data_IF_490689491766
#
_entry.id   IF_490689491766
#
_cell.length_a   1.000
_cell.length_b   1.000
_cell.length_c   1.000
_cell.angle_alpha   90.00
_cell.angle_beta   90.00
_cell.angle_gamma   90.00
#
_symmetry.space_group_name_H-M   'P 1'
#
loop_
_entity.id
_entity.type
_entity.pdbx_description
1 polymer ?
#
# COMPACT_ATOMS: atom_id res chain seq x y z
N UNK A 1 24.17 0.06 46.31
CA UNK A 1 23.73 -0.96 45.61
C UNK A 1 24.22 -0.88 44.03
N UNK A 2 25.15 -2.00 43.57
CA UNK A 2 25.29 -2.01 42.32
C UNK A 2 23.86 -1.94 41.16
N UNK A 3 23.51 -0.80 41.13
CA UNK A 3 22.24 -0.74 40.37
C UNK A 3 22.41 -0.42 38.65
N UNK A 4 21.86 -0.82 38.22
CA UNK A 4 21.72 -0.27 36.55
C UNK A 4 21.17 1.38 36.68
N UNK A 5 21.97 2.08 35.71
CA UNK A 5 21.24 3.57 35.97
C UNK A 5 21.21 3.72 34.29
N UNK A 6 19.65 4.32 34.82
CA UNK A 6 19.16 4.37 33.22
C UNK A 6 19.92 5.63 32.39
N UNK A 7 20.74 6.26 33.25
CA UNK A 7 21.26 7.45 32.69
C UNK A 7 22.72 7.01 32.01
N UNK A 8 23.42 5.88 33.01
CA UNK A 8 24.45 5.15 32.26
C UNK A 8 24.84 4.31 31.07
N UNK A 9 25.68 3.70 30.38
CA UNK A 9 25.57 3.21 28.92
C UNK A 9 26.19 2.00 29.77
N UNK A 10 25.90 1.16 30.76
CA UNK A 10 27.06 0.24 31.47
C UNK A 10 25.83 -0.76 31.86
N UNK A 11 25.28 -1.84 31.73
CA UNK A 11 25.00 -2.91 32.29
C UNK A 11 25.59 -3.54 33.04
N UNK A 12 25.16 -3.98 34.30
CA UNK A 12 25.78 -5.14 35.00
C UNK A 12 24.84 -6.49 34.93
N UNK A 13 25.35 -7.16 34.99
CA UNK A 13 25.29 -8.78 34.89
C UNK A 13 25.61 -9.60 36.68
N UNK A 14 24.69 -9.53 37.11
CA UNK A 14 24.91 -10.12 38.34
C UNK A 14 25.18 -11.58 38.09
N UNK A 15 25.29 -12.26 37.42
CA UNK A 15 25.14 -13.70 37.48
C UNK A 15 27.03 -13.95 37.52
N UNK A 16 27.44 -13.31 36.81
CA UNK A 16 28.83 -13.45 35.80
C UNK A 16 29.69 -12.06 36.86
N UNK A 17 29.50 -11.27 37.63
CA UNK A 17 29.77 -10.09 38.33
C UNK A 17 30.44 -9.09 36.84
N UNK A 18 29.81 -9.06 35.80
CA UNK A 18 30.39 -8.47 34.76
C UNK A 18 29.88 -7.12 34.54
N UNK A 19 30.70 -5.80 33.85
CA UNK A 19 29.95 -4.69 33.67
C UNK A 19 29.77 -5.06 31.75
N UNK A 20 29.10 -4.31 30.93
CA UNK A 20 28.97 -4.48 29.36
C UNK A 20 28.36 -2.83 29.06
N UNK A 21 28.95 -2.70 27.90
CA UNK A 21 28.47 -1.10 27.26
C UNK A 21 27.18 -1.72 26.40
N UNK A 22 26.38 -0.80 26.78
CA UNK A 22 24.93 -0.26 26.13
C UNK A 22 24.78 0.09 24.88
N UNK A 23 25.37 0.31 23.85
CA UNK A 23 24.91 1.40 22.91
C UNK A 23 23.31 1.27 22.75
N UNK A 24 23.82 2.72 22.08
CA UNK A 24 22.38 3.47 21.61
C UNK A 24 21.10 2.50 21.48
N UNK A 25 21.62 1.71 20.06
CA UNK A 25 20.97 0.91 19.26
C UNK A 25 21.91 -0.17 19.73
N UNK A 26 20.71 -1.29 19.92
CA UNK A 26 21.50 -2.90 19.72
C UNK A 26 21.65 -3.95 18.86
N UNK A 27 22.32 -3.00 17.73
CA UNK A 27 22.37 -3.45 16.71
C UNK A 27 23.68 -3.85 16.75
N UNK A 28 24.50 -4.78 16.14
CA UNK A 28 25.78 -5.26 16.02
C UNK A 28 26.51 -5.95 14.54
N UNK A 29 25.21 -6.30 13.97
CA UNK A 29 25.26 -7.09 12.50
C UNK A 29 24.58 -6.54 11.28
N UNK A 30 24.61 -6.60 10.23
CA UNK A 30 23.50 -6.60 9.00
C UNK A 30 22.17 -7.54 9.86
N UNK A 31 22.13 -8.53 9.94
CA UNK A 31 20.84 -8.99 10.18
C UNK A 31 20.04 -8.68 11.46
N UNK A 32 20.79 -8.30 12.58
CA UNK A 32 19.92 -7.33 13.28
C UNK A 32 19.57 -5.99 12.71
N UNK A 33 20.33 -5.43 12.00
CA UNK A 33 19.74 -3.98 11.54
C UNK A 33 18.87 -4.51 10.46
N UNK A 34 18.44 -5.53 9.67
CA UNK A 34 17.37 -5.65 8.79
C UNK A 34 16.24 -5.71 10.01
N UNK A 35 16.16 -7.03 10.45
CA UNK A 35 15.40 -7.23 11.40
C UNK A 35 14.42 -6.42 12.21
N UNK A 36 15.47 -5.24 12.85
CA UNK A 36 15.02 -3.95 13.46
C UNK A 36 14.19 -2.86 12.42
N UNK A 37 14.91 -3.16 11.43
CA UNK A 37 14.16 -2.25 10.13
C UNK A 37 13.12 -2.64 10.18
N UNK A 38 12.81 -3.92 10.13
CA UNK A 38 11.38 -4.41 9.29
C UNK A 38 10.48 -4.72 10.66
N UNK A 39 10.97 -4.63 11.83
CA UNK A 39 10.22 -4.71 13.49
C UNK A 39 9.43 -3.12 13.32
N UNK A 40 9.91 -2.12 13.08
CA UNK A 40 9.62 -0.85 12.86
C UNK A 40 8.21 -0.81 12.49
N UNK A 41 7.67 -0.08 13.06
CA UNK A 41 5.53 0.03 13.24
C UNK A 41 5.81 1.42 12.21
N UNK A 42 7.05 2.37 12.22
CA UNK A 42 7.04 3.34 11.21
C UNK A 42 8.40 3.63 10.77
N UNK A 43 8.32 3.56 9.37
CA UNK A 43 9.64 3.84 8.06
C UNK A 43 10.67 5.09 9.26
N UNK A 44 11.10 4.80 10.18
CA UNK A 44 12.15 5.89 10.22
C UNK A 44 13.20 5.74 10.06
N UNK A 45 14.59 6.24 9.44
CA UNK A 45 15.88 6.03 9.13
C UNK A 45 16.54 6.33 10.64
N UNK A 46 17.56 5.44 10.35
CA UNK A 46 18.62 4.93 11.36
C UNK A 46 19.85 6.04 11.24
N UNK A 47 20.24 6.74 12.16
CA UNK A 47 21.64 7.63 11.88
C UNK A 47 22.96 6.50 12.15
N UNK A 48 24.12 6.42 10.93
CA UNK A 48 25.19 5.63 10.85
C UNK A 48 25.86 6.08 12.20
N UNK A 49 26.46 7.03 12.72
CA UNK A 49 26.63 7.62 14.11
C UNK A 49 26.24 6.66 15.27
N UNK A 50 24.69 6.46 15.01
CA UNK A 50 24.07 5.60 16.11
C UNK A 50 24.38 4.17 16.49
N UNK A 51 24.92 4.18 14.72
CA UNK A 51 24.84 2.59 14.43
C UNK A 51 26.64 2.42 15.16
N UNK A 52 27.36 2.78 14.55
CA UNK A 52 28.61 3.28 14.89
C UNK A 52 29.24 2.55 16.17
N UNK A 53 28.53 3.18 17.36
CA UNK A 53 28.84 3.34 18.62
C UNK A 53 28.60 1.86 18.90
N UNK A 54 27.83 0.79 18.47
CA UNK A 54 27.25 -1.02 18.56
C UNK A 54 28.26 -1.81 18.07
N UNK A 55 28.45 -1.37 17.20
CA UNK A 55 28.96 -1.92 15.38
C UNK A 55 30.08 -0.98 15.02
N UNK A 56 31.25 -1.77 14.86
CA UNK A 56 32.80 -0.69 14.48
C UNK A 56 32.75 -0.90 12.84
N UNK A 57 32.30 -2.17 12.39
CA UNK A 57 32.50 -2.10 10.75
C UNK A 57 31.09 -2.05 10.00
N UNK A 58 30.24 -1.69 10.58
CA UNK A 58 29.22 -0.74 10.26
C UNK A 58 29.05 0.04 9.30
N UNK A 59 30.06 0.46 8.53
CA UNK A 59 30.50 1.55 7.68
C UNK A 59 30.72 0.64 5.79
N UNK A 60 31.48 -0.57 6.18
CA UNK A 60 31.63 -1.68 4.88
C UNK A 60 30.70 -2.56 5.02
N UNK A 61 30.00 -2.91 6.19
CA UNK A 61 28.65 -3.63 6.30
C UNK A 61 27.53 -2.82 5.44
N UNK A 62 27.35 -1.92 5.38
CA UNK A 62 26.36 -0.90 4.63
C UNK A 62 26.68 -0.77 3.44
N UNK A 63 27.61 -1.07 3.27
CA UNK A 63 28.04 -0.79 1.57
C UNK A 63 27.98 -1.72 1.12
N UNK A 64 28.05 -3.20 1.88
CA UNK A 64 27.84 -4.00 1.05
C UNK A 64 25.82 -4.27 1.28
N UNK A 65 25.36 -3.92 2.11
CA UNK A 65 24.00 -4.46 2.24
C UNK A 65 23.62 -3.61 0.94
N UNK A 66 24.09 -1.99 1.18
CA UNK A 66 23.25 -1.58 -0.08
C UNK A 66 23.52 -1.70 -1.79
N UNK A 67 24.89 -2.76 -2.34
CA UNK A 67 24.96 -3.18 -3.15
C UNK A 67 23.83 -4.33 -3.54
N UNK A 68 23.20 -5.30 -2.63
CA UNK A 68 22.35 -5.84 -2.33
C UNK A 68 20.86 -5.63 -2.61
N UNK A 69 21.03 -3.87 -2.53
CA UNK A 69 19.38 -3.07 -2.21
C UNK A 69 18.57 -4.02 -1.21
N UNK A 70 19.35 -4.35 0.22
CA UNK A 70 18.88 -4.85 1.33
C UNK A 70 18.61 -3.44 2.25
N UNK A 71 19.33 -2.11 1.90
CA UNK A 71 19.18 -0.85 2.77
C UNK A 71 19.31 0.20 1.71
N UNK A 72 18.36 1.14 2.16
CA UNK A 72 18.75 2.73 1.23
C UNK A 72 19.50 3.64 2.01
N UNK A 73 20.23 4.00 1.42
CA UNK A 73 21.56 4.77 2.22
C UNK A 73 21.33 6.65 1.72
N UNK A 74 21.17 7.33 2.66
CA UNK A 74 21.36 8.78 2.39
C UNK A 74 22.75 9.35 2.48
N UNK A 75 23.72 9.70 1.47
CA UNK A 75 24.47 10.40 2.22
C UNK A 75 24.01 12.09 1.84
N UNK A 76 25.10 12.87 2.24
CA UNK A 76 25.54 13.93 2.39
C UNK A 76 26.20 14.39 1.26
N UNK A 77 26.14 16.00 0.48
CA UNK A 77 26.85 16.35 -0.50
C UNK A 77 28.42 16.07 -0.64
N UNK A 78 28.72 15.83 0.42
CA UNK A 78 30.24 15.54 0.65
C UNK A 78 30.83 13.89 0.32
N UNK A 79 28.93 12.94 0.22
CA UNK A 79 29.17 11.45 0.01
C UNK A 79 29.31 10.78 1.03
N UNK A 80 29.23 11.55 2.35
CA UNK A 80 29.43 10.59 3.53
C UNK A 80 28.03 10.18 4.06
N UNK A 81 28.24 9.15 4.32
CA UNK A 81 26.72 8.49 4.56
C UNK A 81 26.00 8.42 5.84
N UNK A 82 24.86 9.40 6.34
CA UNK A 82 24.15 9.59 7.17
C UNK A 82 23.05 9.12 8.28
N UNK A 83 22.25 8.55 6.97
CA UNK A 83 21.10 7.78 7.15
C UNK A 83 20.38 6.63 6.61
N UNK A 84 20.26 5.39 7.11
CA UNK A 84 19.62 4.20 6.97
C UNK A 84 18.35 3.68 6.79
N UNK A 85 17.77 3.53 5.39
CA UNK A 85 16.23 3.19 5.63
C UNK A 85 16.26 1.93 5.29
N UNK A 86 15.37 1.21 5.38
CA UNK A 86 14.89 -0.21 4.94
C UNK A 86 14.69 -0.63 3.39
N UNK A 87 14.97 -1.37 2.97
CA UNK A 87 14.72 -1.77 1.63
C UNK A 87 14.46 -3.10 1.34
N UNK A 88 13.40 -2.93 0.25
CA UNK A 88 12.85 -4.69 0.14
C UNK A 88 13.20 -4.67 -1.63
N UNK A 89 14.36 -5.64 -1.81
CA UNK A 89 14.75 -5.94 -2.80
C UNK A 89 13.56 -6.54 -4.11
N UNK A 90 12.47 -7.17 -3.17
CA UNK A 90 11.31 -7.83 -3.92
C UNK A 90 10.54 -7.05 -4.42
N UNK A 91 10.55 -5.49 -3.97
CA UNK A 91 9.60 -3.86 -4.98
C UNK A 91 10.54 -3.68 -5.64
N UNK A 92 11.96 -3.84 -5.78
CA UNK A 92 12.70 -3.24 -7.04
C UNK A 92 12.53 -3.74 -8.14
N UNK A 93 11.91 -3.29 -9.23
CA UNK A 93 11.57 -3.65 -10.47
C UNK A 93 12.70 -2.63 -11.56
N UNK A 94 14.09 -3.14 -12.20
CA UNK A 94 14.66 -2.38 -12.67
C UNK A 94 14.16 -2.49 -13.93
N UNK A 95 14.07 -0.81 -14.33
CA UNK A 95 13.58 -0.10 -15.70
C UNK A 95 14.59 0.17 -16.88
N UNK A 96 14.41 -0.06 -17.83
CA UNK A 96 15.35 0.64 -19.05
C UNK A 96 15.96 2.18 -18.35
N UNK A 97 16.97 2.32 -19.08
CA UNK A 97 17.08 3.94 -18.33
C UNK A 97 16.10 4.67 -19.76
N UNK A 98 16.00 4.24 -20.71
CA UNK A 98 15.29 5.11 -22.09
C UNK A 98 13.80 5.26 -21.50
N UNK A 99 13.43 4.26 -20.52
CA UNK A 99 11.86 4.59 -20.20
C UNK A 99 11.91 5.22 -18.96
N UNK A 100 12.56 5.57 -18.15
CA UNK A 100 13.06 6.28 -16.86
C UNK A 100 13.01 7.99 -17.53
N UNK A 101 13.92 8.15 -18.29
CA UNK A 101 14.06 9.19 -19.14
C UNK A 101 12.94 10.22 -19.29
N UNK A 102 12.12 8.84 -20.58
CA UNK A 102 11.00 9.05 -21.46
C UNK A 102 9.62 9.76 -20.22
N UNK A 103 9.55 8.71 -18.96
CA UNK A 103 8.82 9.20 -18.02
C UNK A 103 9.19 10.52 -17.49
N UNK A 104 10.81 10.81 -16.72
CA UNK A 104 10.71 12.20 -16.16
C UNK A 104 10.79 13.41 -17.38
N UNK A 105 10.86 13.08 -18.50
CA UNK A 105 10.47 14.04 -19.74
C UNK A 105 8.77 14.37 -20.02
N UNK A 106 7.86 13.69 -19.84
CA UNK A 106 6.70 14.31 -19.57
C UNK A 106 6.16 15.48 -18.65
N UNK A 107 5.94 16.34 -19.32
CA UNK A 107 5.62 17.51 -18.45
C UNK A 107 4.40 17.78 -17.91
N UNK A 108 4.39 17.74 -16.25
CA UNK A 108 3.15 18.10 -16.29
C UNK A 108 2.12 19.01 -15.84
N UNK A 109 1.18 19.46 -16.34
CA UNK A 109 0.50 20.55 -16.41
C UNK A 109 0.54 20.92 -15.14
N UNK A 110 1.16 22.29 -14.70
CA UNK A 110 0.87 22.98 -13.61
C UNK A 110 -0.36 23.66 -12.82
N UNK A 111 -1.46 23.39 -13.95
CA UNK A 111 -2.76 23.48 -13.28
C UNK A 111 -3.71 22.32 -13.27
N UNK A 112 -4.06 21.95 -11.83
CA UNK A 112 -4.33 20.72 -11.64
C UNK A 112 -5.49 20.39 -12.84
N UNK A 113 -6.82 21.80 -13.34
CA UNK A 113 -7.57 21.33 -13.78
C UNK A 113 -7.87 21.25 -15.55
N UNK A 114 -6.42 21.82 -15.92
CA UNK A 114 -6.35 21.13 -17.48
C UNK A 114 -5.70 19.68 -17.42
N UNK A 115 -5.11 19.23 -16.31
CA UNK A 115 -4.74 17.91 -16.12
C UNK A 115 -6.34 17.04 -15.91
N UNK A 116 -6.81 17.24 -15.43
CA UNK A 116 -8.19 16.64 -15.07
C UNK A 116 -8.80 16.50 -16.56
N UNK A 117 -9.25 17.41 -17.10
CA UNK A 117 -9.61 17.97 -18.72
C UNK A 117 -9.15 17.04 -19.18
N UNK A 118 -7.56 16.99 -19.52
CA UNK A 118 -6.85 15.98 -20.63
C UNK A 118 -7.63 14.66 -20.25
N UNK A 119 -7.26 14.20 -18.69
CA UNK A 119 -7.34 12.73 -18.60
C UNK A 119 -8.55 12.34 -18.77
N UNK A 120 -10.06 13.47 -18.72
CA UNK A 120 -11.39 13.16 -18.95
C UNK A 120 -11.33 13.08 -20.69
N UNK A 121 -10.63 13.81 -21.03
CA UNK A 121 -10.34 13.63 -22.83
C UNK A 121 -9.86 12.44 -23.67
N UNK A 122 -9.29 11.81 -22.60
CA UNK A 122 -8.62 10.81 -22.64
C UNK A 122 -9.38 9.27 -22.17
N UNK A 123 -10.63 9.53 -21.48
CA UNK A 123 -11.07 8.32 -21.04
C UNK A 123 -10.86 8.26 -19.89
N UNK A 124 -9.52 8.63 -18.83
CA UNK A 124 -9.72 8.24 -17.52
C UNK A 124 -10.11 9.18 -16.52
N UNK A 125 -10.93 8.37 -16.29
CA UNK A 125 -12.38 9.09 -15.12
C UNK A 125 -11.61 8.82 -13.66
N UNK A 126 -11.94 9.17 -12.66
CA UNK A 126 -11.06 9.12 -11.82
C UNK A 126 -11.83 7.97 -10.57
N UNK A 127 -11.22 6.96 -9.87
CA UNK A 127 -11.77 6.07 -9.26
C UNK A 127 -12.87 6.53 -8.15
N UNK A 128 -12.37 7.32 -7.36
CA UNK A 128 -13.13 7.98 -6.56
C UNK A 128 -14.63 8.53 -6.92
N UNK A 129 -14.93 8.28 -8.30
CA UNK A 129 -16.36 9.15 -8.87
C UNK A 129 -17.35 7.98 -8.23
N UNK A 130 -18.58 7.85 -7.79
CA UNK A 130 -19.08 7.06 -7.66
C UNK A 130 -20.03 6.68 -8.95
N UNK A 131 -19.79 5.55 -9.59
CA UNK A 131 -20.45 4.48 -10.68
C UNK A 131 -22.37 5.28 -10.93
N UNK A 132 -22.81 5.85 -11.12
CA UNK A 132 -23.79 6.28 -10.85
C UNK A 132 -24.66 4.96 -12.06
N UNK A 133 -25.37 4.21 -11.10
CA UNK A 133 -25.88 2.91 -12.17
C UNK A 133 -27.22 3.83 -12.38
N UNK A 134 -27.07 4.52 -13.38
CA UNK A 134 -28.35 5.57 -14.07
C UNK A 134 -28.99 3.69 -14.38
N UNK A 135 -30.08 3.46 -13.23
CA UNK A 135 -31.51 2.76 -13.27
C UNK A 135 -31.89 3.23 -14.69
N UNK A 136 -31.60 2.35 -15.82
CA UNK A 136 -33.22 2.31 -16.68
C UNK A 136 -33.83 2.40 -16.07
N UNK A 137 -35.19 2.96 -15.92
CA UNK A 137 -36.17 2.99 -15.33
C UNK A 137 -37.13 2.39 -16.81
N UNK A 138 -36.99 0.89 -16.96
CA UNK A 138 -37.83 0.90 -17.95
C UNK A 138 -38.86 0.49 -17.62
N UNK A 139 -39.85 1.24 -17.28
CA UNK A 139 -40.66 0.98 -16.97
C UNK A 139 -41.63 -0.04 -18.16
N UNK A 140 -41.85 -1.29 -17.57
CA UNK A 140 -42.29 -2.57 -17.55
C UNK A 140 -43.69 -1.99 -17.63
N UNK A 141 -44.02 -1.52 -19.18
CA UNK A 141 -45.75 -1.85 -19.37
C UNK A 141 -46.52 -2.80 -18.96
N UNK A 142 -47.20 -3.13 -17.90
CA UNK A 142 -48.08 -4.01 -17.70
C UNK A 142 -48.69 -4.54 -18.71
N UNK A 143 -48.21 -6.17 -19.21
CA UNK A 143 -48.63 -6.20 -20.23
C UNK A 143 -50.22 -6.79 -20.03
N UNK A 144 -51.10 -6.20 -20.75
CA UNK A 144 -52.64 -6.25 -20.27
C UNK A 144 -53.19 -7.55 -20.35
N UNK A 145 -54.19 -7.95 -19.77
CA UNK A 145 -54.60 -9.07 -19.93
C UNK A 145 -55.10 -9.26 -21.03
N UNK A 146 -54.70 -10.80 -21.59
CA UNK A 146 -54.88 -11.12 -22.80
C UNK A 146 -56.27 -11.29 -22.88
N UNK A 147 -57.28 -10.99 -23.82
CA UNK A 147 -58.32 -11.00 -23.68
C UNK A 147 -58.73 -12.31 -23.90
N UNK A 148 -59.26 -13.52 -23.64
CA UNK A 148 -59.70 -15.11 -24.06
C UNK A 148 -59.36 -15.53 -25.55
N UNK A 149 -58.75 -16.05 -25.57
CA UNK A 149 -58.19 -16.83 -27.10
C UNK A 149 -59.53 -17.57 -27.53
N UNK A 150 -59.48 -17.84 -28.97
CA UNK A 150 -61.01 -18.34 -29.28
C UNK A 150 -60.79 -20.12 -28.53
N UNK A 151 -62.09 -20.15 -27.81
CA UNK A 151 -62.21 -21.56 -27.57
C UNK A 151 -62.76 -21.92 -29.09
N UNK A 152 -62.38 -23.43 -28.97
CA UNK A 152 -63.41 -24.40 -30.27
C UNK A 152 -64.18 -25.37 -29.10
N UNK A 153 -63.73 -25.79 -28.17
CA UNK A 153 -64.62 -26.58 -27.30
C UNK A 153 -65.64 -25.92 -26.71
N UNK A 154 -66.71 -26.14 -27.91
CA UNK A 154 -67.88 -25.47 -27.29
C UNK A 154 -68.75 -25.80 -25.61
N UNK A 155 -68.25 -26.69 -25.44
CA UNK A 155 -68.93 -27.60 -24.30
C UNK A 155 -67.96 -27.41 -22.83
N UNK A 156 -66.99 -27.14 -22.97
CA UNK A 156 -66.27 -26.13 -21.60
C UNK A 156 -66.49 -24.86 -21.53
N UNK A 157 -67.56 -23.94 -22.05
CA UNK A 157 -67.43 -22.87 -22.41
C UNK A 157 -68.36 -22.33 -20.86
N UNK A 158 -68.71 -23.21 -19.87
CA UNK A 158 -69.46 -22.90 -18.73
C UNK A 158 -68.27 -22.97 -17.88
N UNK A 159 -67.48 -23.24 -17.88
CA UNK A 159 -66.19 -23.80 -17.13
C UNK A 159 -65.44 -22.94 -16.52
N UNK A 160 -64.74 -22.42 -18.21
CA UNK A 160 -63.79 -21.36 -18.58
C UNK A 160 -63.78 -19.97 -18.47
N UNK A 161 -65.28 -19.55 -17.97
CA UNK A 161 -65.32 -18.10 -17.11
C UNK A 161 -64.67 -17.90 -16.67
N UNK A 162 -64.09 -16.89 -16.25
CA UNK A 162 -63.27 -16.24 -14.92
C UNK A 162 -63.87 -15.12 -14.22
N UNK A 163 -64.43 -15.87 -12.98
CA UNK A 163 -65.29 -14.94 -12.16
C UNK A 163 -64.44 -14.50 -11.29
N UNK A 164 -62.83 -14.19 -11.06
CA UNK A 164 -62.31 -13.67 -10.22
C UNK A 164 -62.39 -12.04 -9.67
N UNK A 165 -63.13 -11.59 -11.00
CA UNK A 165 -63.37 -10.13 -10.34
C UNK A 165 -64.53 -9.69 -9.57
N UNK A 166 -65.49 -11.40 -9.30
CA UNK A 166 -66.89 -10.98 -8.87
C UNK A 166 -66.93 -11.15 -7.71
N UNK A 167 -65.78 -10.95 -6.65
CA UNK A 167 -65.56 -11.18 -5.30
C UNK A 167 -66.53 -9.20 -5.03
N UNK A 168 -67.82 -9.32 -3.98
CA UNK A 168 -67.60 -8.44 -2.85
C UNK A 168 -67.32 -9.04 -1.88
#
# INVERSE_FOLDING_TARGET
>A
MRADNAGNRISWNSANETYRYKPKLQIRNAAQLKGYLQSQKSAMGLSIKDLKDGWATVADDIKLMEDKNEVLVKRTKDGVARTVWNNDPSMMHPMEPEFAQMWHRIAIPANPDELRSALQGAGLVAATQKKEVVATNKNKKAKAPRKNGKQTNTHMAHLLKDFSGMRK
#
